data_IF_259565862603
#
_entry.id   IF_259565862603
#
_cell.length_a   1.000
_cell.length_b   1.000
_cell.length_c   1.000
_cell.angle_alpha   90.00
_cell.angle_beta   90.00
_cell.angle_gamma   90.00
#
_symmetry.space_group_name_H-M   'P 1'
#
loop_
_entity.id
_entity.type
_entity.pdbx_description
1 polymer ?
#
# COMPACT_ATOMS: atom_id res chain seq x y z
N UNK A 1 46.66 13.80 63.30
CA UNK A 1 45.68 13.78 62.67
C UNK A 1 44.42 12.96 62.94
N UNK A 2 43.61 13.74 63.66
CA UNK A 2 42.18 12.39 64.33
C UNK A 2 41.25 11.72 62.97
N UNK A 3 41.24 10.61 62.95
CA UNK A 3 40.74 10.02 62.18
C UNK A 3 39.19 9.90 62.17
N UNK A 4 38.63 10.72 61.34
CA UNK A 4 37.07 11.17 61.31
C UNK A 4 36.36 9.76 60.47
N UNK A 5 36.24 8.94 61.83
CA UNK A 5 35.28 7.93 61.54
C UNK A 5 33.95 7.89 61.28
N UNK A 6 33.74 8.44 60.05
CA UNK A 6 31.98 8.89 59.74
C UNK A 6 31.30 7.82 60.04
N UNK A 7 30.37 7.40 60.60
CA UNK A 7 29.69 6.28 61.12
C UNK A 7 28.77 6.56 60.16
N UNK A 8 29.06 5.04 59.22
CA UNK A 8 27.64 5.07 58.25
C UNK A 8 26.22 5.03 58.99
N UNK A 9 25.28 5.94 58.37
CA UNK A 9 23.98 5.55 59.03
C UNK A 9 23.47 4.28 59.33
N UNK A 10 22.91 3.86 60.27
CA UNK A 10 22.92 2.57 60.29
C UNK A 10 21.62 1.80 59.33
N UNK A 11 22.45 0.94 58.63
CA UNK A 11 21.88 0.48 57.33
C UNK A 11 20.51 -0.52 58.06
N UNK A 12 19.53 0.08 58.42
CA UNK A 12 18.36 -1.04 58.49
C UNK A 12 17.48 -1.85 57.28
N UNK A 13 18.28 -2.76 57.20
CA UNK A 13 17.87 -3.63 55.98
C UNK A 13 18.11 -5.41 56.36
N UNK A 14 16.74 -5.59 56.63
CA UNK A 14 16.55 -7.31 57.26
C UNK A 14 16.92 -7.92 55.52
N UNK A 15 17.62 -8.79 55.48
CA UNK A 15 18.05 -9.90 54.73
C UNK A 15 19.29 -9.45 53.83
N UNK A 16 20.11 -10.24 53.88
CA UNK A 16 21.48 -10.13 52.52
C UNK A 16 21.01 -9.60 51.66
N UNK A 17 20.24 -9.54 50.74
CA UNK A 17 19.86 -9.16 49.22
C UNK A 17 19.56 -7.54 49.29
N UNK A 18 18.32 -7.36 50.70
CA UNK A 18 18.11 -5.68 51.34
C UNK A 18 18.90 -5.16 51.64
N UNK A 19 20.46 -5.52 51.90
CA UNK A 19 21.74 -4.59 52.24
C UNK A 19 22.49 -4.78 51.25
N UNK A 20 22.56 -5.51 50.42
CA UNK A 20 23.15 -5.43 49.02
C UNK A 20 22.99 -4.23 48.32
N UNK A 21 21.05 -4.37 47.72
CA UNK A 21 20.53 -3.68 47.08
C UNK A 21 20.89 -2.14 47.40
N UNK A 22 20.64 -2.21 48.92
CA UNK A 22 21.26 -0.36 49.84
C UNK A 22 22.50 -0.23 49.30
N UNK A 23 23.74 -1.02 49.36
CA UNK A 23 24.87 -0.59 49.43
C UNK A 23 25.42 -0.34 47.82
N UNK A 24 24.58 -1.31 47.01
CA UNK A 24 24.77 -1.30 45.41
C UNK A 24 23.85 0.48 45.22
N UNK A 25 23.20 0.47 45.39
CA UNK A 25 22.32 2.17 44.83
C UNK A 25 22.80 3.34 45.57
N UNK A 26 23.58 2.60 46.49
CA UNK A 26 24.17 4.05 47.23
C UNK A 26 25.79 4.55 47.01
N UNK A 27 25.80 3.03 45.84
CA UNK A 27 27.17 3.42 45.10
C UNK A 27 26.84 3.68 43.38
N UNK A 28 25.84 3.24 43.40
CA UNK A 28 26.02 3.91 41.61
C UNK A 28 26.26 2.30 41.15
N UNK A 29 26.18 1.49 41.66
CA UNK A 29 27.12 -0.27 41.19
C UNK A 29 25.81 -1.24 41.08
N UNK A 30 26.00 -2.09 40.86
CA UNK A 30 25.23 -3.47 40.77
C UNK A 30 25.72 -4.72 41.33
N UNK A 31 25.21 -5.27 41.60
CA UNK A 31 25.57 -6.66 42.14
C UNK A 31 24.81 -7.89 41.14
N UNK A 32 25.69 -9.39 41.12
CA UNK A 32 25.38 -10.58 40.79
C UNK A 32 25.81 -11.50 41.66
N UNK A 33 24.52 -12.70 41.51
CA UNK A 33 25.12 -14.32 41.85
C UNK A 33 25.65 -15.36 41.49
N UNK A 34 26.94 -15.63 41.34
CA UNK A 34 26.89 -16.74 40.52
C UNK A 34 27.14 -18.10 41.02
N UNK A 35 26.12 -18.39 42.28
CA UNK A 35 26.34 -19.67 43.18
C UNK A 35 27.64 -19.81 44.02
N UNK A 36 28.50 -18.79 43.22
CA UNK A 36 29.52 -18.86 44.46
C UNK A 36 30.21 -17.55 45.00
N UNK A 37 30.36 -16.35 44.52
CA UNK A 37 30.63 -15.51 44.66
C UNK A 37 29.55 -14.31 44.32
N UNK A 38 29.66 -13.11 45.41
CA UNK A 38 28.96 -11.72 44.51
C UNK A 38 30.25 -11.08 44.16
N UNK A 39 29.17 -10.55 42.86
CA UNK A 39 30.36 -9.78 41.59
C UNK A 39 29.86 -8.55 42.12
N UNK A 40 30.51 -7.43 42.23
CA UNK A 40 29.91 -6.06 41.81
C UNK A 40 30.57 -5.34 40.43
N UNK A 41 29.28 -4.71 39.95
CA UNK A 41 29.80 -4.45 38.69
C UNK A 41 29.42 -2.90 38.33
N UNK A 42 30.04 -2.41 37.33
CA UNK A 42 29.47 -0.28 37.44
C UNK A 42 28.53 -0.74 35.46
N UNK A 43 29.01 -1.63 34.73
CA UNK A 43 28.49 -1.61 33.91
C UNK A 43 27.90 -3.13 33.23
N UNK A 44 26.92 -3.35 32.55
CA UNK A 44 26.83 -5.04 32.24
C UNK A 44 26.16 -4.70 30.74
N UNK A 45 26.72 -6.01 29.49
CA UNK A 45 26.49 -6.07 28.58
C UNK A 45 24.97 -6.95 28.24
N UNK A 46 24.22 -6.31 27.96
CA UNK A 46 22.80 -7.46 27.27
C UNK A 46 22.45 -7.31 25.89
N UNK A 47 21.69 -8.36 25.27
CA UNK A 47 21.81 -8.22 23.88
C UNK A 47 20.21 -8.85 23.99
N UNK A 48 19.39 -7.53 23.04
CA UNK A 48 17.73 -7.74 22.99
C UNK A 48 17.80 -8.17 21.35
N UNK A 49 16.46 -8.79 21.52
CA UNK A 49 15.91 -9.67 20.14
C UNK A 49 15.17 -8.55 19.75
N UNK A 50 15.54 -7.86 18.37
CA UNK A 50 14.70 -7.34 17.54
C UNK A 50 13.76 -8.15 16.45
N UNK A 51 12.40 -8.80 16.54
CA UNK A 51 11.25 -9.22 16.29
C UNK A 51 10.87 -9.09 15.25
N UNK A 52 11.02 -8.22 14.48
CA UNK A 52 11.16 -7.01 12.87
C UNK A 52 11.77 -7.10 12.20
N UNK A 53 11.47 -7.13 11.24
CA UNK A 53 12.28 -6.88 9.78
C UNK A 53 12.37 -5.73 9.19
N UNK A 54 13.17 -4.92 8.80
CA UNK A 54 13.62 -3.50 8.42
C UNK A 54 13.05 -3.73 6.94
N UNK A 55 11.80 -3.02 7.06
CA UNK A 55 11.33 -3.15 5.27
C UNK A 55 11.61 -1.64 5.20
N UNK A 56 12.82 -1.81 4.67
CA UNK A 56 13.55 -1.61 3.54
C UNK A 56 13.57 -2.00 2.04
N UNK A 57 12.08 -1.71 1.91
CA UNK A 57 11.50 -2.54 0.28
C UNK A 57 10.97 -1.08 -0.14
N UNK A 58 12.34 -0.25 -0.94
CA UNK A 58 11.75 0.63 -1.94
C UNK A 58 10.46 -0.09 -2.28
N UNK A 59 9.11 0.12 -2.56
CA UNK A 59 8.14 -0.46 -3.25
C UNK A 59 7.48 1.07 -4.62
N UNK A 60 9.08 0.55 -5.44
CA UNK A 60 8.27 1.29 -6.44
C UNK A 60 7.61 0.49 -7.31
N UNK A 61 6.38 1.29 -7.42
CA UNK A 61 4.94 0.20 -7.87
C UNK A 61 4.97 1.62 -8.98
N UNK A 62 6.11 1.47 -9.88
CA UNK A 62 6.71 1.42 -11.34
C UNK A 62 5.61 1.53 -12.28
N UNK A 63 4.29 2.11 -12.17
CA UNK A 63 2.96 1.26 -13.18
C UNK A 63 3.94 2.22 -14.60
N UNK A 64 4.48 1.53 -15.13
CA UNK A 64 4.86 2.37 -16.35
C UNK A 64 3.61 1.90 -17.04
N UNK A 65 2.98 3.27 -17.65
CA UNK A 65 1.84 3.49 -18.36
C UNK A 65 2.65 4.30 -19.00
N UNK A 66 3.79 3.91 -20.48
CA UNK A 66 4.51 4.17 -21.19
C UNK A 66 5.79 3.44 -22.10
N UNK A 67 5.72 3.86 -23.05
CA UNK A 67 6.59 3.27 -24.23
C UNK A 67 7.75 2.70 -23.95
N UNK A 68 8.17 1.39 -23.14
CA UNK A 68 9.80 1.00 -22.59
C UNK A 68 10.43 0.82 -23.85
N UNK A 69 10.79 1.45 -24.75
CA UNK A 69 11.93 1.37 -25.51
C UNK A 69 13.36 0.56 -25.14
N UNK A 70 13.53 -0.89 -25.49
CA UNK A 70 13.95 -1.40 -25.20
C UNK A 70 15.61 -0.91 -25.93
N UNK A 71 16.20 -0.02 -26.25
CA UNK A 71 17.30 0.65 -26.69
C UNK A 71 18.70 -0.62 -26.41
N UNK A 72 18.50 -1.78 -27.72
CA UNK A 72 19.30 -2.51 -28.01
C UNK A 72 21.02 -2.25 -28.56
N UNK A 73 21.72 -2.14 -27.41
CA UNK A 73 23.01 -1.58 -27.41
C UNK A 73 23.85 -2.85 -28.49
N UNK A 74 24.35 -2.11 -30.05
CA UNK A 74 25.46 -2.42 -30.53
C UNK A 74 26.48 -1.07 -31.18
N UNK A 75 27.68 -1.62 -30.95
CA UNK A 75 28.31 0.49 -31.03
C UNK A 75 28.66 0.70 -32.26
N UNK A 76 28.60 2.30 -32.12
CA UNK A 76 29.47 2.86 -33.14
C UNK A 76 29.77 4.53 -32.42
N UNK A 77 30.57 4.92 -33.25
CA UNK A 77 31.37 6.55 -31.94
C UNK A 77 30.53 7.76 -32.65
N UNK A 78 29.90 8.83 -31.99
CA UNK A 78 29.28 9.91 -32.24
C UNK A 78 28.15 10.17 -33.03
N UNK A 79 27.61 11.62 -32.78
CA UNK A 79 27.88 12.97 -32.12
C UNK A 79 26.22 13.67 -32.15
N UNK A 80 25.76 13.82 -30.45
CA UNK A 80 24.59 14.58 -30.60
C UNK A 80 23.08 14.78 -30.66
N UNK A 81 23.20 12.95 -29.83
CA UNK A 81 21.76 12.28 -29.74
C UNK A 81 21.14 13.48 -28.48
N UNK A 82 20.34 14.05 -28.84
CA UNK A 82 19.49 15.00 -28.24
C UNK A 82 18.65 14.17 -27.33
N UNK A 83 19.43 13.91 -25.42
CA UNK A 83 18.56 13.74 -24.43
C UNK A 83 17.62 13.82 -23.93
N UNK A 84 16.45 14.69 -24.91
CA UNK A 84 15.06 14.67 -24.53
C UNK A 84 14.52 13.07 -24.05
N UNK A 85 14.29 13.35 -22.26
CA UNK A 85 13.77 11.99 -21.72
C UNK A 85 12.14 12.23 -22.47
N UNK A 86 11.38 11.97 -23.41
CA UNK A 86 10.60 11.91 -23.34
C UNK A 86 9.66 10.83 -23.41
N UNK A 87 9.98 10.00 -22.00
CA UNK A 87 9.21 9.17 -21.94
C UNK A 87 8.08 9.57 -20.66
N UNK A 88 7.26 9.57 -20.93
CA UNK A 88 6.01 10.29 -20.22
C UNK A 88 5.43 8.94 -19.29
N UNK A 89 6.19 8.75 -18.66
CA UNK A 89 5.98 7.33 -17.57
C UNK A 89 5.29 8.04 -16.56
N UNK A 90 4.60 7.74 -15.96
CA UNK A 90 3.53 8.61 -14.71
C UNK A 90 3.47 7.51 -13.46
N UNK A 91 5.13 7.26 -13.32
CA UNK A 91 5.84 6.35 -12.72
C UNK A 91 5.19 6.49 -11.01
N UNK A 92 4.12 5.64 -10.43
CA UNK A 92 3.90 6.20 -8.88
C UNK A 92 4.53 5.37 -8.17
N UNK A 93 5.77 6.04 -7.98
CA UNK A 93 6.53 5.63 -6.50
C UNK A 93 6.09 5.87 -5.11
N UNK A 94 5.72 4.57 -4.73
CA UNK A 94 5.09 5.45 -3.04
C UNK A 94 6.38 4.67 -2.74
N UNK A 95 7.22 5.92 -2.06
CA UNK A 95 8.50 5.56 -1.39
C UNK A 95 8.26 5.14 0.11
N UNK A 96 7.49 4.26 0.48
CA UNK A 96 7.16 4.20 1.67
C UNK A 96 8.86 3.37 2.37
N UNK A 97 9.60 4.01 3.05
CA UNK A 97 10.84 3.83 3.16
C UNK A 97 10.27 4.07 5.09
N UNK A 98 10.51 2.51 5.69
CA UNK A 98 10.45 2.36 7.12
C UNK A 98 11.58 2.24 7.58
N UNK A 99 12.55 2.99 7.99
CA UNK A 99 13.85 3.36 8.35
C UNK A 99 13.97 2.41 9.74
N UNK A 100 13.38 1.42 10.16
CA UNK A 100 12.59 0.92 11.65
C UNK A 100 14.12 0.47 12.20
N UNK A 101 15.16 0.16 12.09
CA UNK A 101 16.24 -0.05 12.70
C UNK A 101 16.96 0.91 13.05
N UNK A 102 16.99 1.75 12.27
CA UNK A 102 17.92 3.17 12.22
C UNK A 102 16.85 4.14 13.40
N UNK A 103 15.59 4.61 13.48
CA UNK A 103 15.05 4.73 14.93
C UNK A 103 14.77 4.33 15.95
N UNK A 104 15.12 3.02 16.13
CA UNK A 104 15.50 2.15 16.98
C UNK A 104 16.69 2.02 17.40
N UNK A 105 18.02 2.56 16.60
CA UNK A 105 18.97 2.89 17.28
C UNK A 105 19.36 4.66 17.42
N UNK A 106 18.92 5.25 16.84
CA UNK A 106 18.72 6.70 17.36
C UNK A 106 17.29 6.77 18.79
N UNK A 107 16.65 6.07 19.02
CA UNK A 107 15.86 6.12 20.33
C UNK A 107 16.81 5.43 21.25
N UNK A 108 17.36 4.18 20.82
CA UNK A 108 17.93 3.67 21.94
C UNK A 108 19.74 4.46 22.19
N UNK A 109 20.31 5.35 21.05
CA UNK A 109 21.30 6.14 21.47
C UNK A 109 21.20 7.24 22.38
N UNK A 110 19.33 7.69 22.62
CA UNK A 110 19.71 8.72 22.95
C UNK A 110 19.46 8.44 24.69
N UNK A 111 18.93 6.83 24.89
CA UNK A 111 18.90 6.55 26.24
C UNK A 111 20.16 5.95 27.16
N UNK A 112 21.10 6.10 25.98
CA UNK A 112 22.67 5.59 26.82
C UNK A 112 22.97 6.67 27.72
N UNK A 113 23.84 6.15 28.87
CA UNK A 113 24.61 6.92 29.69
C UNK A 113 25.60 7.74 28.73
N UNK A 114 26.02 9.28 28.79
CA UNK A 114 26.66 10.26 27.51
C UNK A 114 27.99 9.54 28.06
N UNK A 115 28.80 9.21 27.22
CA UNK A 115 30.49 8.68 27.12
C UNK A 115 31.29 7.59 27.66
N UNK A 116 29.79 6.84 28.08
CA UNK A 116 29.88 5.55 28.98
C UNK A 116 29.64 4.58 28.28
N UNK A 117 27.65 4.37 27.53
CA UNK A 117 27.27 3.61 27.41
C UNK A 117 27.73 3.30 26.07
N UNK A 118 27.78 2.27 25.23
CA UNK A 118 28.33 1.24 23.96
C UNK A 118 26.83 0.67 23.71
N UNK A 119 26.30 0.97 22.16
CA UNK A 119 25.56 0.06 21.84
C UNK A 119 26.14 -0.58 20.20
N UNK A 120 26.18 -2.06 19.46
CA UNK A 120 26.13 -2.96 18.98
C UNK A 120 24.69 -2.80 18.11
N UNK A 121 24.21 -2.64 16.85
CA UNK A 121 22.37 -3.18 16.03
C UNK A 121 23.20 -4.15 15.09
N UNK A 122 22.58 -5.02 15.21
CA UNK A 122 22.61 -5.87 14.22
C UNK A 122 21.54 -6.46 13.32
N UNK A 123 21.42 -7.63 12.40
CA UNK A 123 20.19 -7.79 11.63
C UNK A 123 19.70 -8.48 12.78
N UNK A 124 18.32 -8.52 13.70
CA UNK A 124 17.73 -9.14 14.15
C UNK A 124 17.94 -9.11 16.22
N UNK A 125 18.82 -8.48 16.54
CA UNK A 125 19.51 -7.99 17.50
C UNK A 125 20.42 -6.64 18.05
N UNK A 126 20.24 -6.07 19.36
CA UNK A 126 20.92 -5.21 19.79
C UNK A 126 21.24 -5.42 20.76
N UNK A 127 22.85 -5.52 21.08
CA UNK A 127 24.02 -5.62 22.33
C UNK A 127 24.01 -3.77 22.59
N UNK A 128 23.96 -3.93 24.05
CA UNK A 128 24.01 -2.75 24.84
C UNK A 128 24.84 -2.94 26.02
N UNK A 129 25.74 -1.75 25.96
CA UNK A 129 26.69 -2.21 27.46
C UNK A 129 26.45 -1.02 27.78
N UNK A 130 25.69 -0.54 29.27
CA UNK A 130 26.04 0.64 30.08
C UNK A 130 25.54 -0.02 31.78
N UNK A 131 25.14 1.14 32.18
CA UNK A 131 24.41 0.40 33.92
C UNK A 131 23.32 -0.06 33.67
N UNK A 132 22.73 -0.95 34.86
CA UNK A 132 21.65 -1.99 34.42
C UNK A 132 20.04 -1.37 34.64
N UNK A 133 20.21 0.06 35.20
CA UNK A 133 18.92 0.76 35.18
C UNK A 133 18.89 1.15 33.62
N UNK A 134 19.51 1.25 32.81
CA UNK A 134 20.02 2.43 31.46
C UNK A 134 19.11 0.68 30.46
N UNK A 135 20.04 -0.42 31.03
CA UNK A 135 19.20 -1.29 30.34
C UNK A 135 18.46 -2.00 30.71
N UNK A 136 17.76 -2.08 31.97
CA UNK A 136 16.40 -2.46 32.12
C UNK A 136 15.36 -1.23 31.46
N UNK A 137 15.35 0.13 31.09
CA UNK A 137 14.89 0.99 30.40
C UNK A 137 14.60 0.59 28.80
N UNK A 138 16.07 0.70 28.37
CA UNK A 138 16.20 -0.56 26.84
C UNK A 138 15.36 -1.81 26.65
N UNK A 139 15.40 -2.24 27.59
CA UNK A 139 14.63 -3.77 27.91
C UNK A 139 13.35 -3.38 27.12
N UNK A 140 12.90 -2.24 28.60
CA UNK A 140 11.07 -2.46 27.94
C UNK A 140 10.70 -1.80 26.92
N UNK A 141 11.42 -0.74 26.24
CA UNK A 141 11.46 0.06 25.08
C UNK A 141 11.36 -1.38 23.64
N UNK A 142 12.45 -2.15 24.06
CA UNK A 142 12.67 -3.22 23.06
C UNK A 142 11.14 -3.91 22.99
N UNK A 143 11.38 -4.84 24.25
CA UNK A 143 9.93 -5.43 24.37
C UNK A 143 8.79 -4.97 23.83
N UNK A 144 8.24 -3.69 24.18
CA UNK A 144 6.97 -3.20 23.84
C UNK A 144 7.00 -2.76 22.15
N UNK A 145 7.87 -2.06 21.15
CA UNK A 145 7.90 -2.39 20.52
C UNK A 145 8.56 -3.62 19.41
N UNK A 146 8.99 -4.60 19.92
CA UNK A 146 8.70 -6.36 19.25
C UNK A 146 7.04 -6.37 19.72
N UNK A 147 6.56 -5.99 20.62
CA UNK A 147 4.86 -6.17 20.78
C UNK A 147 4.50 -5.84 19.77
N UNK A 148 4.49 -4.64 19.84
CA UNK A 148 3.58 -3.25 18.53
C UNK A 148 3.95 -4.27 17.11
N UNK A 149 4.68 -4.32 16.63
CA UNK A 149 5.20 -4.74 15.37
C UNK A 149 4.79 -5.94 15.30
N UNK A 150 4.94 -7.19 15.94
CA UNK A 150 4.38 -8.52 15.78
C UNK A 150 2.97 -8.77 15.86
N UNK A 151 2.23 -7.84 16.01
CA UNK A 151 0.67 -7.42 15.45
C UNK A 151 0.63 -7.59 13.65
N UNK A 152 -0.34 -8.74 13.81
CA UNK A 152 -0.86 -9.19 12.38
C UNK A 152 -2.40 -8.19 12.16
N UNK A 153 -2.90 -8.28 11.00
CA UNK A 153 -4.22 -7.79 9.72
C UNK A 153 -4.24 -9.12 8.65
N UNK A 154 -5.38 -9.38 8.69
CA UNK A 154 -5.95 -10.35 8.29
C UNK A 154 -6.74 -8.95 7.20
N UNK A 155 -6.07 -8.58 5.60
CA UNK A 155 -6.50 -7.41 4.64
C UNK A 155 -7.63 -8.30 3.85
N UNK A 156 -9.06 -8.21 3.70
CA UNK A 156 -9.94 -8.84 2.85
C UNK A 156 -10.55 -7.88 1.82
N UNK A 157 -9.89 -8.26 0.85
CA UNK A 157 -10.55 -6.88 0.01
C UNK A 157 -11.25 -7.90 -1.51
N UNK A 158 -12.34 -7.05 -1.30
CA UNK A 158 -13.40 -7.57 -2.39
C UNK A 158 -14.02 -6.32 -3.61
N UNK A 159 -13.54 -7.11 -4.96
CA UNK A 159 -13.97 -5.59 -6.15
C UNK A 159 -15.74 -6.14 -6.92
N UNK A 160 -15.99 -5.44 -6.63
CA UNK A 160 -17.66 -5.70 -7.52
C UNK A 160 -17.40 -4.47 -8.76
N UNK A 161 -17.89 -5.30 -10.06
CA UNK A 161 -18.41 -4.56 -10.88
C UNK A 161 -20.22 -4.36 -10.54
N UNK A 162 -20.05 -3.21 -11.33
CA UNK A 162 -21.51 -3.03 -11.89
C UNK A 162 -21.49 -2.46 -12.73
N UNK A 163 -22.74 -3.43 -13.36
CA UNK A 163 -23.15 -2.97 -14.93
C UNK A 163 -24.18 -2.36 -15.13
N UNK A 164 -24.36 -0.93 -15.04
CA UNK A 164 -25.92 -0.25 -15.42
C UNK A 164 -26.52 -0.74 -16.69
N UNK A 165 -27.50 -1.01 -16.74
CA UNK A 165 -28.23 -1.39 -18.10
C UNK A 165 -29.03 -0.55 -18.26
N UNK A 166 -29.56 0.48 -17.54
CA UNK A 166 -30.43 1.51 -17.50
C UNK A 166 -29.36 2.70 -18.24
N UNK A 167 -30.48 3.60 -19.26
CA UNK A 167 -29.78 5.15 -19.78
C UNK A 167 -29.80 5.79 -18.60
N UNK A 168 -28.92 6.19 -16.80
CA UNK A 168 -29.68 6.61 -16.06
C UNK A 168 -27.91 7.12 -15.32
N UNK A 169 -27.54 7.98 -16.34
CA UNK A 169 -26.31 8.88 -16.25
C UNK A 169 -25.51 9.13 -14.71
N UNK A 170 -26.61 9.18 -13.67
CA UNK A 170 -26.08 9.01 -12.46
C UNK A 170 -25.56 8.10 -11.58
N UNK A 171 -24.40 8.31 -10.58
CA UNK A 171 -23.80 7.21 -9.91
C UNK A 171 -24.45 6.48 -9.23
N UNK A 172 -24.27 5.93 -8.05
CA UNK A 172 -24.55 4.93 -7.16
C UNK A 172 -25.35 5.67 -6.24
N UNK A 173 -26.41 5.65 -5.92
CA UNK A 173 -27.15 6.25 -4.63
C UNK A 173 -26.98 5.20 -3.77
N UNK A 174 -25.72 5.77 -3.29
CA UNK A 174 -25.58 5.10 -1.59
C UNK A 174 -26.61 5.07 -0.57
N UNK A 175 -27.00 6.51 -0.24
CA UNK A 175 -28.06 6.55 0.78
C UNK A 175 -29.60 5.72 -0.02
N UNK A 176 -30.21 5.11 -1.14
CA UNK A 176 -31.15 4.04 -1.65
C UNK A 176 -30.43 2.75 -1.33
N UNK A 177 -29.04 2.51 -1.37
CA UNK A 177 -28.28 1.13 -0.91
C UNK A 177 -28.58 1.10 0.58
N UNK A 178 -28.03 1.79 1.78
CA UNK A 178 -28.51 1.89 3.25
C UNK A 178 -29.68 1.73 3.51
N UNK A 179 -30.43 2.74 3.12
CA UNK A 179 -31.69 2.48 4.01
C UNK A 179 -32.53 1.73 3.46
N UNK A 180 -32.14 0.45 2.22
CA UNK A 180 -32.84 -0.63 2.46
C UNK A 180 -32.79 -1.24 3.95
N UNK A 181 -34.40 -1.56 4.55
CA UNK A 181 -34.49 -1.98 5.39
C UNK A 181 -34.15 -3.55 5.92
N UNK A 182 -33.59 -4.07 5.14
CA UNK A 182 -32.66 -5.17 4.74
C UNK A 182 -31.80 -5.47 5.93
N UNK A 183 -31.25 -4.43 5.37
CA UNK A 183 -28.89 -4.12 5.88
C UNK A 183 -28.93 -3.83 7.78
N UNK A 184 -30.18 -2.60 8.56
CA UNK A 184 -30.22 -2.74 9.76
C UNK A 184 -28.80 -1.91 10.64
N UNK A 185 -28.05 -1.72 9.09
CA UNK A 185 -26.64 -1.09 9.42
C UNK A 185 -26.88 0.81 10.08
N UNK A 186 -26.08 1.15 10.96
CA UNK A 186 -25.86 2.67 10.78
C UNK A 186 -25.05 3.15 10.26
N UNK A 187 -25.10 3.74 9.53
CA UNK A 187 -23.87 4.59 8.86
C UNK A 187 -23.26 5.80 9.98
N UNK A 188 -21.72 5.27 9.82
CA UNK A 188 -20.83 5.47 10.43
C UNK A 188 -19.97 6.82 9.86
N UNK A 189 -20.35 7.74 10.00
CA UNK A 189 -19.91 9.55 9.18
C UNK A 189 -21.17 9.73 8.24
N UNK A 190 -21.27 10.69 7.59
CA UNK A 190 -21.46 10.72 6.52
C UNK A 190 -20.83 11.01 5.42
N UNK A 191 -21.72 11.01 4.21
CA UNK A 191 -20.87 11.13 2.88
C UNK A 191 -21.07 13.02 3.10
N UNK A 192 -19.94 13.62 2.78
CA UNK A 192 -20.06 14.93 3.00
C UNK A 192 -19.79 14.99 1.44
N UNK A 193 -21.28 15.26 1.15
CA UNK A 193 -21.82 15.76 -0.30
C UNK A 193 -20.68 16.75 -1.26
N UNK A 194 -20.27 16.32 -1.86
CA UNK A 194 -19.17 16.91 -2.86
C UNK A 194 -20.70 17.34 -4.49
N UNK A 195 -21.72 18.50 -3.64
CA UNK A 195 -22.70 18.30 -4.29
C UNK A 195 -22.42 19.97 -5.46
N UNK A 196 -21.67 19.08 -7.37
CA UNK A 196 -22.33 19.33 -8.44
C UNK A 196 -21.23 18.60 -9.60
N UNK A 197 -22.58 17.76 -9.79
CA UNK A 197 -21.54 17.28 -11.72
C UNK A 197 -20.24 16.90 -11.72
N UNK A 198 -19.01 16.67 -10.73
CA UNK A 198 -18.38 16.14 -10.71
C UNK A 198 -17.82 15.20 -9.97
N UNK A 199 -18.28 13.82 -10.85
CA UNK A 199 -18.36 12.58 -9.87
C UNK A 199 -16.64 12.13 -9.32
N UNK A 200 -16.87 12.63 -8.44
CA UNK A 200 -15.28 12.64 -7.45
C UNK A 200 -15.67 11.63 -6.67
N UNK A 201 -14.24 10.37 -6.36
CA UNK A 201 -14.69 9.42 -5.58
C UNK A 201 -15.19 9.40 -3.88
N UNK A 202 -16.28 8.87 -3.27
CA UNK A 202 -17.00 8.55 -2.29
C UNK A 202 -15.95 7.75 -1.56
N UNK A 203 -15.88 8.07 -0.36
CA UNK A 203 -15.57 7.33 1.03
C UNK A 203 -16.45 6.74 1.97
N UNK A 204 -16.62 6.08 2.33
CA UNK A 204 -17.56 5.79 3.78
C UNK A 204 -17.39 4.17 4.29
N UNK A 205 -17.46 4.35 5.83
CA UNK A 205 -16.73 3.21 6.21
C UNK A 205 -17.92 2.98 7.46
N UNK A 206 -18.67 1.44 7.30
CA UNK A 206 -19.47 1.04 8.18
C UNK A 206 -19.25 -0.32 9.57
N UNK A 207 -20.21 0.37 10.20
CA UNK A 207 -20.24 -0.76 11.19
C UNK A 207 -20.47 -2.51 11.29
N UNK A 208 -19.03 -2.93 10.77
CA UNK A 208 -19.78 -4.68 10.55
C UNK A 208 -19.54 -4.79 9.01
N UNK A 209 -19.17 -6.63 9.35
CA UNK A 209 -18.46 -7.19 7.84
C UNK A 209 -19.64 -6.95 6.98
N UNK A 210 -19.21 -6.15 5.97
CA UNK A 210 -19.63 -6.26 4.53
C UNK A 210 -19.16 -7.02 3.26
N UNK A 211 -18.08 -7.25 3.47
CA UNK A 211 -17.42 -8.26 2.30
C UNK A 211 -18.08 -9.60 2.52
N UNK A 212 -18.77 -10.14 1.28
CA UNK A 212 -19.75 -11.47 0.85
C UNK A 212 -21.19 -11.26 2.23
N UNK A 213 -21.30 -9.93 2.30
CA UNK A 213 -22.86 -9.81 2.78
C UNK A 213 -23.66 -9.95 1.57
N UNK A 214 -24.65 -10.96 1.62
CA UNK A 214 -25.91 -11.28 0.64
C UNK A 214 -26.98 -10.59 1.21
N UNK A 215 -27.14 -9.43 2.19
CA UNK A 215 -27.70 -8.76 2.06
C UNK A 215 -27.34 -7.02 1.48
N UNK A 216 -25.87 -6.86 1.71
CA UNK A 216 -25.53 -5.25 0.52
C UNK A 216 -25.38 -5.75 -0.64
N UNK A 217 -24.53 -7.31 -1.22
CA UNK A 217 -25.11 -7.60 -2.76
C UNK A 217 -26.47 -7.46 -3.10
N UNK A 218 -27.47 -8.01 -2.38
CA UNK A 218 -28.83 -7.36 -2.97
C UNK A 218 -29.35 -6.23 -3.20
N UNK A 219 -28.90 -5.32 -2.27
CA UNK A 219 -29.08 -4.13 -2.09
C UNK A 219 -28.90 -3.58 -3.24
N UNK A 220 -27.03 -3.73 -3.49
CA UNK A 220 -26.35 -2.95 -4.58
C UNK A 220 -27.33 -3.54 -6.41
N UNK A 221 -27.74 -4.82 -5.87
CA UNK A 221 -28.46 -5.85 -7.65
C UNK A 221 -29.62 -5.22 -7.29
N UNK A 222 -30.09 -4.04 -7.10
CA UNK A 222 -31.23 -3.60 -7.41
C UNK A 222 -30.85 -1.94 -7.84
N UNK A 223 -29.50 -1.50 -8.09
CA UNK A 223 -28.94 -0.68 -8.68
C UNK A 223 -28.38 -1.22 -10.00
N UNK A 224 -27.77 -1.94 -10.46
CA UNK A 224 -27.17 -2.82 -11.37
C UNK A 224 -27.11 -4.12 -11.30
N UNK A 225 -26.29 -4.36 -11.89
CA UNK A 225 -26.22 -5.45 -12.52
C UNK A 225 -24.60 -5.83 -11.55
N UNK A 226 -24.72 -6.63 -10.77
CA UNK A 226 -23.63 -6.88 -9.55
C UNK A 226 -22.61 -8.18 -9.83
N UNK A 227 -21.67 -7.77 -10.28
CA UNK A 227 -20.86 -9.27 -10.67
C UNK A 227 -19.66 -8.58 -9.78
N UNK A 228 -19.36 -9.71 -8.85
CA UNK A 228 -18.24 -9.87 -8.07
C UNK A 228 -16.87 -10.49 -8.79
N UNK A 229 -15.78 -9.44 -9.08
CA UNK A 229 -14.88 -9.41 -9.63
C UNK A 229 -13.90 -10.54 -9.29
N UNK A 230 -13.92 -10.10 -8.13
CA UNK A 230 -12.16 -10.70 -7.16
C UNK A 230 -12.28 -10.36 -5.98
N UNK A 231 -12.13 -11.67 -4.99
CA UNK A 231 -12.19 -11.16 -3.91
C UNK A 231 -10.86 -11.65 -3.60
N UNK A 232 -9.96 -11.36 -2.41
CA UNK A 232 -8.75 -11.90 -1.98
C UNK A 232 -8.36 -11.36 -0.50
N UNK A 233 -7.55 -12.32 0.54
CA UNK A 233 -7.44 -12.36 1.16
C UNK A 233 -5.78 -11.63 1.52
N UNK A 234 -5.39 -11.15 2.19
CA UNK A 234 -3.87 -11.20 2.84
C UNK A 234 -3.61 -10.77 4.39
N UNK A 235 -2.86 -11.88 4.66
CA UNK A 235 -2.30 -11.72 6.35
C UNK A 235 -0.83 -10.94 5.80
N UNK A 236 -1.08 -10.01 6.56
CA UNK A 236 0.16 -8.70 6.73
C UNK A 236 0.42 -8.68 8.37
N UNK A 237 1.54 -8.02 8.48
CA UNK A 237 1.84 -7.79 10.02
C UNK A 237 2.25 -5.58 9.50
N UNK A 238 1.77 -5.33 11.01
CA UNK A 238 2.05 -3.49 11.16
C UNK A 238 3.63 -2.99 10.61
N UNK A 239 3.01 -1.87 9.70
CA UNK A 239 3.45 -1.04 8.51
C UNK A 239 4.22 -2.10 7.49
N UNK A 240 3.94 -3.41 6.90
CA UNK A 240 4.71 -3.79 5.65
C UNK A 240 3.39 -4.00 4.87
N UNK A 241 3.19 -3.19 3.99
CA UNK A 241 2.68 -3.22 2.63
C UNK A 241 2.25 -4.21 1.79
N UNK A 242 1.14 -4.12 1.42
CA UNK A 242 0.37 -5.42 0.53
C UNK A 242 0.41 -5.03 -0.37
N UNK A 243 1.07 -5.50 -1.80
CA UNK A 243 0.53 -4.80 -3.17
C UNK A 243 0.35 -5.91 -4.31
N UNK A 244 -1.13 -5.50 -4.86
CA UNK A 244 -1.93 -6.64 -5.05
C UNK A 244 -2.29 -6.12 -6.68
N UNK A 245 -1.94 -7.03 -7.72
CA UNK A 245 -1.54 -6.72 -9.30
C UNK A 245 -2.85 -7.69 -9.58
N UNK A 246 -3.51 -7.35 -10.77
CA UNK A 246 -4.28 -7.85 -12.16
C UNK A 246 -4.27 -6.95 -13.27
N UNK A 247 -2.88 -7.63 -13.79
CA UNK A 247 -2.63 -7.04 -15.12
C UNK A 247 -3.28 -7.90 -16.24
N UNK A 248 -3.06 -7.70 -17.55
CA UNK A 248 -3.22 -7.88 -18.85
C UNK A 248 -1.73 -7.22 -19.36
N UNK A 249 -1.41 -7.68 -20.31
CA UNK A 249 0.03 -7.59 -21.08
C UNK A 249 -0.28 -7.77 -22.35
N UNK A 250 -0.22 -6.73 -23.12
CA UNK A 250 -0.55 -6.69 -24.52
C UNK A 250 0.99 -6.23 -25.36
N UNK A 251 1.51 -7.07 -26.48
CA UNK A 251 2.09 -6.59 -27.16
C UNK A 251 1.80 -6.15 -28.43
N UNK A 252 2.84 -5.09 -29.23
CA UNK A 252 2.29 -4.04 -30.07
C UNK A 252 3.78 -3.82 -30.32
N UNK A 253 3.59 -3.66 -32.25
CA UNK A 253 4.59 -2.67 -32.89
C UNK A 253 4.56 -1.25 -32.69
N UNK A 254 6.06 -0.93 -31.96
CA UNK A 254 6.26 0.07 -31.72
C UNK A 254 7.24 0.69 -32.93
N UNK A 255 7.91 0.48 -33.07
CA UNK A 255 8.39 0.91 -34.58
C UNK A 255 8.89 -0.20 -35.77
N UNK A 256 8.83 0.56 -36.73
CA UNK A 256 9.52 -0.54 -37.67
C UNK A 256 10.50 0.21 -38.60
N UNK A 257 11.87 -0.30 -38.59
CA UNK A 257 13.14 0.17 -38.80
C UNK A 257 13.41 -0.79 -40.64
N UNK A 258 13.64 0.55 -41.17
CA UNK A 258 13.53 0.06 -42.76
C UNK A 258 15.14 -0.01 -43.24
N UNK A 259 16.22 -1.03 -43.26
CA UNK A 259 17.52 -0.52 -43.70
C UNK A 259 17.97 -0.70 -45.10
N UNK A 260 17.67 0.31 -45.92
CA UNK A 260 17.92 -0.26 -47.53
C UNK A 260 19.54 0.07 -47.60
N UNK A 261 20.18 -0.71 -47.98
CA UNK A 261 21.21 -0.89 -48.55
C UNK A 261 21.77 -1.02 -49.30
N UNK A 262 22.56 -1.03 -50.17
CA UNK A 262 22.82 -0.14 -51.64
C UNK A 262 23.18 -1.66 -52.22
N UNK A 263 22.52 -2.27 -53.51
CA UNK A 263 23.35 -3.42 -53.76
C UNK A 263 22.75 -4.30 -53.49
N UNK A 264 21.87 -4.69 -52.41
CA UNK A 264 21.52 -6.01 -51.83
C UNK A 264 20.01 -6.18 -50.97
N UNK A 265 19.73 -5.00 -50.74
CA UNK A 265 18.20 -4.95 -50.95
C UNK A 265 17.97 -4.50 -49.77
N UNK A 266 16.52 -4.05 -49.48
CA UNK A 266 15.55 -4.02 -48.09
C UNK A 266 15.57 -4.98 -47.29
N UNK A 267 16.17 -4.54 -45.95
CA UNK A 267 16.12 -5.64 -44.89
C UNK A 267 14.73 -4.54 -43.47
N UNK A 268 13.75 -5.04 -43.16
CA UNK A 268 12.74 -4.56 -42.34
C UNK A 268 12.68 -5.04 -41.35
N UNK A 269 13.07 -4.91 -39.95
CA UNK A 269 12.60 -4.96 -38.61
C UNK A 269 11.67 -4.62 -38.14
N UNK A 270 10.85 -5.69 -37.14
CA UNK A 270 9.77 -4.98 -36.40
C UNK A 270 10.06 -5.10 -34.92
N UNK A 271 9.95 -3.99 -34.48
CA UNK A 271 10.03 -3.56 -32.79
C UNK A 271 8.94 -3.60 -32.14
N UNK A 272 8.72 -4.70 -31.61
CA UNK A 272 7.85 -5.12 -30.37
C UNK A 272 7.91 -4.83 -29.13
N UNK A 273 6.89 -3.74 -28.55
CA UNK A 273 6.87 -3.77 -27.34
C UNK A 273 5.90 -4.25 -26.51
N UNK A 274 5.43 -3.64 -25.44
CA UNK A 274 4.72 -4.36 -24.31
C UNK A 274 3.78 -3.51 -23.65
N UNK A 275 2.48 -3.57 -23.53
CA UNK A 275 1.72 -2.17 -22.48
C UNK A 275 1.13 -3.22 -21.79
N UNK A 276 1.73 -2.74 -20.26
CA UNK A 276 0.37 -3.38 -19.13
C UNK A 276 -0.29 -2.66 -18.87
N UNK A 277 -1.78 -3.43 -18.70
CA UNK A 277 -3.18 -2.73 -18.42
C UNK A 277 -4.33 -3.29 -17.41
N UNK A 278 -4.63 -2.79 -16.42
CA UNK A 278 -5.61 -3.52 -15.85
C UNK A 278 -5.19 -2.86 -14.84
N UNK A 279 -5.74 -3.84 -13.13
CA UNK A 279 -6.14 -3.06 -11.93
C UNK A 279 -4.63 -3.52 -10.94
N UNK A 280 -4.25 -2.08 -10.48
CA UNK A 280 -3.09 -2.19 -9.33
C UNK A 280 -3.60 -2.01 -7.93
N UNK A 281 -3.21 -2.56 -6.66
CA UNK A 281 -3.95 -1.33 -5.34
C UNK A 281 -2.48 -2.02 -4.75
N UNK A 282 -2.10 -1.21 -3.33
CA UNK A 282 -1.02 -1.38 -2.93
C UNK A 282 -1.73 -0.70 -1.23
N UNK A 283 -1.82 -1.54 -0.32
CA UNK A 283 -2.37 -1.52 0.86
C UNK A 283 -0.91 -1.49 2.11
N UNK A 284 -1.30 -0.12 3.11
CA UNK A 284 0.02 -0.06 4.19
C UNK A 284 -1.38 0.31 5.18
N UNK A 285 -1.76 -1.09 6.22
CA UNK A 285 -1.84 -1.05 7.36
C UNK A 285 -0.76 -0.53 8.61
N UNK A 286 -0.80 0.44 9.33
CA UNK A 286 -0.42 1.05 10.38
C UNK A 286 -1.69 0.46 11.67
N UNK A 287 -0.96 -0.03 12.50
CA UNK A 287 -2.08 -0.36 13.67
C UNK A 287 -1.49 0.25 14.94
N UNK A 288 -2.66 1.11 15.29
CA UNK A 288 -2.42 1.74 16.54
C UNK A 288 -2.05 1.11 18.33
N UNK A 289 -1.16 1.66 18.30
CA UNK A 289 -0.82 0.94 19.90
C UNK A 289 -2.76 0.95 21.13
N UNK A 290 -2.02 -0.51 21.51
CA UNK A 290 -2.92 -0.48 22.81
C UNK A 290 -4.97 0.01 22.22
N UNK A 291 -4.90 -0.61 21.04
CA UNK A 291 -6.22 -0.55 20.38
C UNK A 291 -6.81 -1.24 18.95
N UNK A 292 -7.92 -1.83 19.43
CA UNK A 292 -8.52 -3.02 17.77
C UNK A 292 -8.68 -1.57 16.44
N UNK A 293 -8.12 -0.42 16.57
CA UNK A 293 -8.09 0.17 15.30
C UNK A 293 -6.68 0.35 14.51
N UNK A 294 -7.02 0.56 13.56
CA UNK A 294 -5.58 0.49 12.11
C UNK A 294 -5.86 2.07 11.20
N UNK A 295 -4.67 2.88 11.00
CA UNK A 295 -5.09 3.33 9.83
C UNK A 295 -4.54 2.89 8.33
N UNK A 296 -5.04 2.50 7.67
CA UNK A 296 -5.14 2.10 5.91
C UNK A 296 -5.20 3.09 5.31
N UNK A 297 -3.37 3.33 4.79
CA UNK A 297 -3.02 4.05 3.40
C UNK A 297 -3.59 3.00 2.29
N UNK A 298 -4.06 3.58 1.50
CA UNK A 298 -4.08 2.69 0.39
C UNK A 298 -4.38 3.40 -1.17
N UNK A 299 -3.12 3.00 -2.25
CA UNK A 299 -2.92 3.54 -3.57
C UNK A 299 -3.55 2.33 -4.47
N UNK A 300 -4.44 3.20 -5.22
CA UNK A 300 -4.91 2.12 -6.27
C UNK A 300 -5.19 2.69 -7.47
N UNK A 301 -4.93 2.05 -8.78
CA UNK A 301 -4.71 2.36 -9.86
C UNK A 301 -5.39 1.24 -11.13
N UNK A 302 -6.46 1.87 -11.55
CA UNK A 302 -7.46 1.22 -12.58
C UNK A 302 -7.11 1.81 -14.17
N UNK A 303 -6.26 1.34 -15.10
CA UNK A 303 -5.92 1.10 -16.58
C UNK A 303 -7.33 0.22 -17.64
N UNK A 304 -8.05 1.16 -17.76
CA UNK A 304 -8.82 0.50 -19.32
C UNK A 304 -8.09 -0.18 -19.98
N UNK A 305 -8.23 -1.23 -21.10
CA UNK A 305 -8.10 -2.00 -21.71
C UNK A 305 -7.22 -1.03 -23.35
N UNK A 306 -6.08 -1.46 -23.96
CA UNK A 306 -5.53 -0.35 -24.36
C UNK A 306 -6.33 -0.23 -26.44
N UNK A 307 -6.80 1.04 -26.47
CA UNK A 307 -6.83 1.25 -27.68
C UNK A 307 -5.93 0.85 -28.55
N UNK A 308 -5.50 0.43 -29.85
CA UNK A 308 -4.21 0.21 -30.67
C UNK A 308 -5.04 0.67 -31.50
N UNK A 309 -4.34 2.34 -32.06
CA UNK A 309 -4.04 2.66 -33.43
C UNK A 309 -3.11 2.56 -34.10
N UNK A 310 -3.45 2.59 -35.44
CA UNK A 310 -2.44 1.84 -36.66
C UNK A 310 -2.04 3.26 -36.95
N UNK A 311 -0.77 3.38 -36.80
CA UNK A 311 -0.13 4.50 -37.92
C UNK A 311 0.32 3.73 -38.87
N UNK A 312 0.11 4.79 -40.36
CA UNK A 312 0.82 3.88 -41.47
C UNK A 312 1.27 5.19 -42.11
N UNK A 313 2.89 4.60 -42.70
CA UNK A 313 3.63 5.72 -43.14
C UNK A 313 5.01 4.96 -44.39
N UNK A 314 4.72 5.04 -45.52
CA UNK A 314 5.68 5.09 -46.44
C UNK A 314 5.63 3.70 -46.35
N UNK A 315 4.37 2.52 -46.41
CA UNK A 315 4.08 1.56 -46.16
C UNK A 315 4.33 0.68 -45.24
N UNK A 316 5.48 1.39 -43.86
CA UNK A 316 5.53 0.90 -43.12
C UNK A 316 4.06 1.02 -41.51
N UNK A 317 3.69 0.18 -40.84
CA UNK A 317 2.69 -0.23 -39.89
C UNK A 317 3.34 0.06 -38.64
N UNK A 318 2.71 1.06 -37.94
CA UNK A 318 3.55 1.28 -36.96
C UNK A 318 1.75 1.00 -35.33
N UNK A 319 1.99 0.55 -34.57
CA UNK A 319 0.95 0.66 -33.55
C UNK A 319 0.96 1.54 -32.19
N UNK A 320 0.23 2.48 -32.34
CA UNK A 320 0.13 3.50 -31.11
C UNK A 320 -0.73 2.91 -29.79
N UNK A 321 -0.61 2.28 -28.87
CA UNK A 321 -1.24 2.19 -27.82
C UNK A 321 -2.17 3.35 -26.92
N UNK A 322 -3.36 3.69 -26.82
CA UNK A 322 -3.77 4.74 -26.03
C UNK A 322 -4.58 4.03 -24.86
N UNK A 323 -4.39 4.62 -23.68
CA UNK A 323 -4.69 4.26 -22.41
C UNK A 323 -5.19 4.89 -21.36
N UNK A 324 -6.34 4.84 -20.84
CA UNK A 324 -7.21 5.82 -19.98
C UNK A 324 -6.37 5.09 -18.28
N UNK A 325 -5.86 6.27 -17.60
CA UNK A 325 -5.58 5.73 -16.06
C UNK A 325 -6.64 6.39 -15.04
N UNK A 326 -6.55 5.99 -14.27
CA UNK A 326 -7.85 5.94 -13.09
C UNK A 326 -6.80 5.95 -11.42
N UNK A 327 -6.45 7.40 -10.89
CA UNK A 327 -5.55 6.60 -9.57
C UNK A 327 -6.36 7.24 -8.53
N UNK A 328 -6.50 6.87 -7.19
CA UNK A 328 -7.05 7.01 -5.74
C UNK A 328 -5.99 6.72 -5.46
N UNK A 329 -5.64 7.71 -4.38
CA UNK A 329 -4.79 7.81 -2.81
C UNK A 329 -5.40 8.55 -1.67
N UNK A 330 -5.78 7.51 -0.38
CA UNK A 330 -6.31 8.17 0.50
C UNK A 330 -5.53 7.42 1.58
N UNK A 331 -5.81 7.86 2.50
CA UNK A 331 -5.74 7.55 4.49
C UNK A 331 -7.22 7.40 4.91
N UNK A 332 -7.69 6.07 5.33
CA UNK A 332 -8.48 6.05 6.39
C UNK A 332 -7.95 4.99 7.83
N UNK A 333 -8.95 5.61 8.62
CA UNK A 333 -9.25 4.60 10.11
C UNK A 333 -9.95 4.13 10.47
N UNK A 334 -9.39 2.92 10.52
CA UNK A 334 -10.50 1.41 10.91
C UNK A 334 -10.69 0.83 11.93
N UNK A 335 -11.20 0.60 12.35
CA UNK A 335 -11.80 -0.69 13.64
C UNK A 335 -11.51 -2.07 13.35
N UNK A 336 -10.84 -2.68 13.86
CA UNK A 336 -10.90 -4.47 13.34
C UNK A 336 -12.52 -4.78 12.78
N UNK A 337 -12.73 -5.76 11.51
CA UNK A 337 -13.96 -5.76 11.24
C UNK A 337 -15.41 -4.34 10.85
N UNK A 338 -14.75 -3.40 10.68
CA UNK A 338 -15.26 -2.76 9.92
C UNK A 338 -15.22 -2.34 8.50
N UNK A 339 -15.49 -2.28 7.39
CA UNK A 339 -15.66 -2.51 6.30
C UNK A 339 -15.52 -0.85 5.79
N UNK A 340 -14.29 -0.48 5.10
CA UNK A 340 -14.34 0.93 4.10
C UNK A 340 -14.77 0.42 2.84
N UNK A 341 -15.41 1.39 2.25
CA UNK A 341 -15.96 0.80 0.88
C UNK A 341 -15.44 2.39 0.13
N UNK A 342 -14.89 1.67 -1.34
CA UNK A 342 -13.86 2.88 -1.73
C UNK A 342 -14.80 2.75 -3.62
N UNK A 343 -15.83 4.17 -3.52
CA UNK A 343 -16.33 4.35 -5.01
C UNK A 343 -16.04 5.12 -6.00
N UNK A 344 -15.84 5.21 -6.94
CA UNK A 344 -15.32 5.93 -8.25
C UNK A 344 -14.89 6.26 -9.22
N UNK A 345 -14.58 5.10 -9.80
CA UNK A 345 -14.43 4.26 -11.00
C UNK A 345 -15.37 4.34 -12.04
N UNK A 346 -16.12 5.39 -12.31
CA UNK A 346 -17.42 5.05 -13.40
C UNK A 346 -16.34 4.98 -14.69
N UNK A 347 -16.54 4.08 -15.97
CA UNK A 347 -16.41 3.86 -17.28
C UNK A 347 -18.00 3.87 -18.02
N UNK A 348 -17.98 4.68 -18.54
CA UNK A 348 -18.77 5.04 -19.67
C UNK A 348 -18.76 4.67 -21.29
N UNK A 349 -19.12 3.42 -21.33
CA UNK A 349 -18.69 3.02 -22.96
C UNK A 349 -20.31 3.24 -23.68
N UNK A 350 -20.27 4.28 -24.59
CA UNK A 350 -21.72 4.38 -25.61
C UNK A 350 -21.36 4.23 -26.95
N UNK A 351 -21.91 3.30 -27.32
CA UNK A 351 -21.75 2.80 -29.02
C UNK A 351 -22.72 3.32 -29.19
N UNK A 352 -23.15 4.07 -30.40
CA UNK A 352 -24.29 4.45 -31.08
C UNK A 352 -24.33 3.50 -32.72
N UNK A 353 -24.87 2.66 -33.26
CA UNK A 353 -25.09 2.10 -34.62
C UNK A 353 -25.85 2.89 -34.94
N UNK A 354 -25.88 3.27 -36.03
CA UNK A 354 -27.03 4.26 -37.00
C UNK A 354 -27.08 2.98 -38.37
N UNK A 355 -28.71 1.86 -38.00
CA UNK A 355 -28.65 1.17 -39.15
C UNK A 355 -29.79 1.69 -40.37
N UNK A 356 -29.95 1.59 -41.42
CA UNK A 356 -30.89 2.03 -42.42
C UNK A 356 -30.47 2.52 -44.09
N UNK A 357 -31.53 2.04 -44.72
CA UNK A 357 -31.33 2.04 -46.07
C UNK A 357 -31.95 4.11 -46.47
N UNK A 358 -30.52 4.72 -46.65
CA UNK A 358 -31.13 6.15 -47.34
C UNK A 358 -30.70 7.06 -45.95
N UNK A 359 -31.51 7.53 -44.79
CA UNK A 359 -31.30 8.26 -43.48
C UNK A 359 -32.03 7.41 -42.25
N UNK A 360 -30.84 7.53 -41.25
CA UNK A 360 -30.93 6.80 -39.80
C UNK A 360 -31.97 6.83 -39.26
N UNK A 361 -32.83 7.77 -39.63
CA UNK A 361 -33.86 8.04 -38.53
C UNK A 361 -35.22 8.22 -39.39
N UNK A 362 -35.26 7.24 -40.46
CA UNK A 362 -36.74 6.83 -41.15
C UNK A 362 -36.91 5.24 -41.01
N UNK A 363 -37.91 5.30 -39.34
CA UNK A 363 -38.46 4.06 -39.09
C UNK A 363 -39.05 3.15 -40.28
N UNK A 364 -39.44 3.57 -41.12
CA UNK A 364 -40.58 3.08 -42.76
C UNK A 364 -39.55 2.48 -43.33
N UNK A 365 -38.57 2.46 -43.43
CA UNK A 365 -37.60 1.54 -44.28
C UNK A 365 -36.56 0.97 -43.77
N UNK A 366 -36.87 0.41 -42.26
CA UNK A 366 -36.26 -0.71 -41.21
C UNK A 366 -34.79 0.22 -40.64
N UNK A 367 -35.27 1.74 -40.43
CA UNK A 367 -34.28 2.38 -40.13
C UNK A 367 -34.12 2.33 -38.39
N UNK A 368 -33.26 2.34 -37.64
CA UNK A 368 -33.04 2.12 -36.40
C UNK A 368 -31.83 2.51 -35.91
N UNK A 369 -31.70 3.47 -34.59
CA UNK A 369 -30.61 3.64 -33.95
C UNK A 369 -30.14 2.69 -32.33
N UNK A 370 -29.53 1.70 -32.60
CA UNK A 370 -29.10 0.98 -31.87
C UNK A 370 -27.99 1.42 -30.68
N UNK A 371 -28.27 2.13 -29.69
CA UNK A 371 -27.57 3.15 -28.48
C UNK A 371 -27.31 1.72 -27.22
N UNK A 372 -26.20 0.91 -27.79
CA UNK A 372 -25.78 0.11 -26.47
C UNK A 372 -24.40 1.44 -25.69
N UNK A 373 -25.26 1.39 -24.20
CA UNK A 373 -24.38 1.89 -23.18
C UNK A 373 -23.86 0.94 -22.34
N UNK A 374 -22.53 0.62 -22.31
CA UNK A 374 -21.83 -0.11 -21.23
C UNK A 374 -21.27 0.89 -19.96
N UNK A 375 -22.23 1.54 -19.13
CA UNK A 375 -21.60 1.87 -17.88
C UNK A 375 -21.11 0.87 -16.99
N UNK A 376 -20.13 0.53 -16.50
CA UNK A 376 -19.26 0.15 -15.63
C UNK A 376 -18.78 0.89 -14.66
N UNK A 377 -18.97 0.51 -12.85
CA UNK A 377 -18.93 1.00 -11.69
C UNK A 377 -18.27 0.19 -10.85
N UNK A 378 -16.65 0.58 -10.37
CA UNK A 378 -16.09 -0.52 -9.82
C UNK A 378 -16.19 0.40 -8.10
N UNK A 379 -16.30 -0.56 -7.43
CA UNK A 379 -16.19 -0.08 -5.85
C UNK A 379 -15.76 -1.25 -5.15
N UNK A 380 -14.40 -1.13 -4.20
CA UNK A 380 -14.03 -1.87 -3.78
C UNK A 380 -14.14 -1.94 -2.30
N UNK A 381 -14.40 -3.03 -1.48
CA UNK A 381 -14.50 -3.07 0.09
C UNK A 381 -13.37 -3.75 0.92
N UNK A 382 -12.71 -2.89 1.31
CA UNK A 382 -11.98 -3.49 2.39
C UNK A 382 -12.26 -3.67 3.91
N UNK A 383 -11.98 -5.09 4.10
CA UNK A 383 -12.43 -5.16 5.92
C UNK A 383 -11.30 -5.85 6.29
N UNK A 384 -10.01 -4.51 7.02
CA UNK A 384 -9.23 -5.35 7.82
C UNK A 384 -9.45 -6.37 9.26
N UNK A 385 -9.26 -7.44 9.50
CA UNK A 385 -9.24 -7.88 10.74
C UNK A 385 -8.43 -8.13 11.65
N UNK A 386 -7.91 -7.45 12.53
CA UNK A 386 -6.30 -7.79 13.10
C UNK A 386 -6.47 -8.97 14.38
N UNK A 387 -5.60 -9.92 14.04
CA UNK A 387 -5.15 -11.02 14.85
C UNK A 387 -4.61 -10.83 16.03
#
# INVERSE_FOLDING_TARGET
LQGNTASLPELKASGLTSLLNAVASRLGISWRYDGSHITFYYLDTRTFPVTYMDSQVAYNATVVSGTMSSNGSSGGTASDAISGDASNTQTTTVDMKSALYQDVKNAVSSMLTPGIGRMFMSTGFITVTDTPQVLETVRTFIEKRNEEMKRQVVLNVEILSIRKTRNEQAGIDWNAVFSDRTLGLSLGSTFTSAASDTVTGGVSIVNGKLTGSKAFLKALSSQGDVSVVTRNSAVTKNLTPVPMQIANQQSYIESVTTDTTANVGSSTSLNAATITTGFNMTLLPFILPDSQTLQLLYSMSLSDKPVIENYESGGSKAQLPNVDLKTINQTVDLKSGQTVIISGFQQSGRRSGKQGVGTPGFFGLGGGINSENDDTILVVLITPNII
#
